data_IF_843367127766
#
_entry.id   IF_843367127766
#
_cell.length_a   1.000
_cell.length_b   1.000
_cell.length_c   1.000
_cell.angle_alpha   90.00
_cell.angle_beta   90.00
_cell.angle_gamma   90.00
#
_symmetry.space_group_name_H-M   'P 1'
#
loop_
_entity.id
_entity.type
_entity.pdbx_description
1 polymer ?
#
# COMPACT_ATOMS: atom_id res chain seq x y z
N UNK A 1 -21.03 18.70 7.64
CA UNK A 1 -19.71 19.03 6.92
C UNK A 1 -18.98 20.21 6.85
N UNK A 2 -17.91 20.29 7.30
CA UNK A 2 -17.03 21.33 7.09
C UNK A 2 -16.79 22.23 5.82
N UNK A 3 -17.38 21.67 5.05
CA UNK A 3 -17.61 22.78 3.59
C UNK A 3 -18.66 23.99 3.63
N UNK A 4 -19.61 23.16 4.42
CA UNK A 4 -20.77 23.85 3.96
C UNK A 4 -20.82 24.78 5.20
N UNK A 5 -20.02 24.82 6.13
CA UNK A 5 -19.80 26.53 7.32
C UNK A 5 -18.89 27.32 6.54
N UNK A 6 -18.40 26.61 5.74
CA UNK A 6 -17.10 28.03 5.27
C UNK A 6 -17.99 28.36 4.11
N UNK A 7 -18.77 27.69 3.18
CA UNK A 7 -19.53 28.54 2.74
C UNK A 7 -20.39 29.19 3.07
N UNK A 8 -21.03 29.00 4.22
CA UNK A 8 -22.13 29.97 4.99
C UNK A 8 -21.33 30.78 5.35
N UNK A 9 -19.78 30.96 6.06
CA UNK A 9 -19.55 31.92 6.50
C UNK A 9 -18.62 32.79 5.23
N UNK A 10 -18.51 32.28 3.91
CA UNK A 10 -17.95 33.02 3.13
C UNK A 10 -18.17 32.65 1.66
N UNK A 11 -19.40 33.53 1.16
CA UNK A 11 -20.04 33.21 0.38
C UNK A 11 -19.57 33.06 -1.03
N UNK A 12 -18.37 34.06 -1.32
CA UNK A 12 -17.35 33.84 -2.29
C UNK A 12 -16.95 32.68 -2.72
N UNK A 13 -16.64 31.83 -1.21
CA UNK A 13 -16.11 30.82 -1.57
C UNK A 13 -16.79 29.19 -1.95
N UNK A 14 -16.04 28.43 -2.90
CA UNK A 14 -16.69 27.24 -3.53
C UNK A 14 -15.97 25.87 -2.29
N UNK A 15 -16.63 25.20 -1.63
CA UNK A 15 -16.15 24.20 -0.88
C UNK A 15 -15.93 23.08 -2.15
N UNK A 16 -15.06 22.33 -2.78
CA UNK A 16 -14.75 21.38 -3.05
C UNK A 16 -14.18 20.16 -2.62
N UNK A 17 -14.96 18.79 -2.21
CA UNK A 17 -14.40 17.94 -1.24
C UNK A 17 -12.64 17.48 -1.72
N UNK A 18 -12.28 16.66 -1.07
CA UNK A 18 -10.64 16.24 -1.56
C UNK A 18 -11.09 15.12 -1.75
N UNK A 19 -10.70 15.02 -3.60
CA UNK A 19 -10.84 13.82 -4.49
C UNK A 19 -9.51 12.65 -3.95
N UNK A 20 -8.74 12.67 -3.62
CA UNK A 20 -7.52 11.69 -2.55
C UNK A 20 -8.21 11.28 -1.81
N UNK A 21 -8.96 11.58 -1.07
CA UNK A 21 -9.82 11.27 0.09
C UNK A 21 -10.17 10.30 -0.49
N UNK A 22 -11.39 10.78 -1.29
CA UNK A 22 -12.23 10.25 -2.13
C UNK A 22 -11.64 8.36 -2.83
N UNK A 23 -10.98 8.77 -3.44
CA UNK A 23 -10.04 7.74 -4.03
C UNK A 23 -9.46 6.53 -2.57
N UNK A 24 -9.31 6.91 -1.94
CA UNK A 24 -8.92 6.44 -0.56
C UNK A 24 -9.80 5.94 0.33
N UNK A 25 -11.15 6.15 -0.15
CA UNK A 25 -12.85 5.35 0.47
C UNK A 25 -12.98 4.28 -0.52
N UNK A 26 -12.68 4.54 -2.01
CA UNK A 26 -12.67 3.46 -2.77
C UNK A 26 -11.83 3.15 -3.11
N UNK A 27 -10.93 2.68 -2.31
CA UNK A 27 -9.91 1.61 -2.29
C UNK A 27 -10.43 0.63 -0.85
N UNK A 28 -10.85 1.56 0.55
CA UNK A 28 -11.00 1.03 1.54
C UNK A 28 -12.18 -0.40 0.80
N UNK A 29 -13.19 0.43 0.05
CA UNK A 29 -14.52 -0.41 -0.21
C UNK A 29 -13.85 -1.88 -1.31
N UNK A 30 -12.94 -1.62 -2.30
CA UNK A 30 -12.42 -2.24 -2.74
C UNK A 30 -11.66 -3.75 -2.08
N UNK A 31 -11.38 -3.47 -0.80
CA UNK A 31 -10.62 -4.09 0.21
C UNK A 31 -11.56 -5.07 1.21
N UNK A 32 -12.51 -4.73 1.11
CA UNK A 32 -13.71 -5.28 1.47
C UNK A 32 -14.25 -6.47 1.17
N UNK A 33 -13.86 -6.58 -0.31
CA UNK A 33 -13.62 -7.70 -1.20
C UNK A 33 -12.90 -8.60 -0.30
N UNK A 34 -13.51 -10.10 -0.18
CA UNK A 34 -13.16 -11.72 0.56
C UNK A 34 -11.83 -11.10 -0.04
N UNK A 35 -11.05 -11.39 -1.38
CA UNK A 35 -9.92 -12.14 -1.53
C UNK A 35 -8.58 -10.84 -1.55
N UNK A 36 -9.69 -9.24 -1.66
CA UNK A 36 -8.37 -8.42 -1.45
C UNK A 36 -8.16 -7.93 -0.18
N UNK A 37 -9.28 -8.51 0.83
CA UNK A 37 -9.58 -8.38 2.76
C UNK A 37 -7.99 -9.48 2.50
N UNK A 38 -7.99 -10.58 2.32
CA UNK A 38 -7.39 -11.18 2.76
C UNK A 38 -5.60 -11.78 2.35
N UNK A 39 -5.90 -10.63 1.26
CA UNK A 39 -4.45 -10.78 0.77
C UNK A 39 -3.65 -9.68 1.66
N UNK A 40 -4.43 -8.33 1.81
CA UNK A 40 -3.69 -7.41 2.68
C UNK A 40 -3.94 -7.74 4.52
N UNK A 41 -4.63 -8.30 4.62
CA UNK A 41 -4.29 -8.99 5.66
C UNK A 41 -2.80 -10.19 5.80
N UNK A 42 -2.72 -10.46 5.09
CA UNK A 42 -1.81 -11.85 5.09
C UNK A 42 -0.02 -10.61 4.84
N UNK A 43 0.12 -9.61 3.95
CA UNK A 43 0.72 -8.51 3.26
C UNK A 43 1.08 -7.62 4.68
N UNK A 44 -0.07 -7.04 5.43
CA UNK A 44 0.13 -6.39 6.73
C UNK A 44 1.06 -7.58 7.63
N UNK A 45 0.86 -8.71 8.01
CA UNK A 45 2.08 -9.07 8.72
C UNK A 45 3.35 -9.29 8.83
N UNK A 46 3.44 -9.39 6.96
CA UNK A 46 4.64 -9.44 6.63
C UNK A 46 5.31 -7.86 6.62
N UNK A 47 4.88 -7.38 6.33
CA UNK A 47 5.08 -5.43 6.84
C UNK A 47 5.37 -5.26 8.14
N UNK A 48 4.54 -5.75 8.81
CA UNK A 48 4.66 -5.39 10.71
C UNK A 48 6.16 -6.44 11.18
N UNK A 49 5.88 -7.56 10.62
CA UNK A 49 7.18 -8.15 10.62
C UNK A 49 8.34 -7.59 10.55
N UNK A 50 8.78 -7.41 9.24
CA UNK A 50 9.70 -6.30 8.70
C UNK A 50 10.35 -5.07 9.17
N UNK A 51 9.04 -4.47 9.31
CA UNK A 51 9.59 -2.95 10.20
C UNK A 51 9.83 -3.07 11.69
N UNK A 52 9.24 -3.84 12.44
CA UNK A 52 9.82 -4.24 13.70
C UNK A 52 11.25 -4.47 13.78
N UNK A 53 11.82 -5.31 12.83
CA UNK A 53 13.29 -5.61 12.60
C UNK A 53 13.91 -4.58 11.80
N UNK A 54 14.79 -3.76 12.53
CA UNK A 54 15.78 -2.40 11.84
C UNK A 54 16.51 -3.15 11.16
N UNK A 55 17.04 -4.66 11.22
CA UNK A 55 18.37 -4.96 9.74
C UNK A 55 17.15 -5.83 8.55
N UNK A 56 16.31 -6.25 8.99
CA UNK A 56 15.66 -6.93 7.97
C UNK A 56 15.28 -5.57 7.06
N UNK A 57 14.76 -4.41 7.88
CA UNK A 57 14.31 -3.65 7.07
C UNK A 57 15.08 -2.76 6.19
N UNK A 58 16.58 -2.61 6.91
CA UNK A 58 17.53 -2.14 6.15
C UNK A 58 18.08 -2.76 4.90
N UNK A 59 17.89 -4.08 4.91
CA UNK A 59 18.09 -5.13 3.65
C UNK A 59 16.85 -5.05 2.48
N UNK A 60 15.60 -5.05 3.11
CA UNK A 60 14.97 -4.88 2.26
C UNK A 60 15.06 -3.33 1.54
N UNK A 61 15.10 -2.45 2.13
CA UNK A 61 15.60 -0.77 1.87
C UNK A 61 17.10 -0.83 0.69
N UNK A 62 17.87 -1.79 0.98
CA UNK A 62 19.26 -1.74 0.02
C UNK A 62 18.87 -2.70 -0.75
N UNK A 63 18.36 -3.44 -1.11
CA UNK A 63 17.62 -4.71 -2.24
C UNK A 63 16.37 -3.63 -3.05
N UNK A 64 15.52 -2.52 -2.60
CA UNK A 64 14.69 -1.84 -3.33
C UNK A 64 15.38 -1.09 -4.02
N UNK A 65 16.47 -0.20 -3.59
CA UNK A 65 17.69 1.13 -3.70
C UNK A 65 18.58 0.08 -5.31
N UNK A 66 18.14 -1.15 -5.08
CA UNK A 66 19.46 -2.19 -6.09
C UNK A 66 18.25 -2.44 -6.93
N UNK A 67 17.18 -2.52 -6.83
CA UNK A 67 15.64 -3.19 -7.65
C UNK A 67 15.37 -1.33 -8.77
N UNK A 68 15.30 -0.53 -8.02
CA UNK A 68 15.07 1.11 -8.98
C UNK A 68 16.29 1.25 -10.06
N UNK A 69 17.80 0.60 -10.03
CA UNK A 69 18.96 0.38 -10.74
C UNK A 69 19.33 -0.83 -11.40
N UNK A 70 18.39 -2.31 -11.42
CA UNK A 70 18.72 -3.27 -11.87
C UNK A 70 17.43 -3.63 -12.13
N UNK A 71 16.78 -3.92 -13.39
CA UNK A 71 15.67 -5.07 -13.67
C UNK A 71 16.57 -6.22 -14.01
N UNK A 72 16.56 -6.80 -13.01
CA UNK A 72 16.43 -8.63 -13.39
C UNK A 72 16.73 -9.28 -11.77
N UNK A 73 16.20 -10.25 -11.42
CA UNK A 73 16.66 -11.75 -10.52
C UNK A 73 16.08 -10.89 -9.09
N UNK A 74 14.89 -11.70 -8.93
CA UNK A 74 14.80 -11.70 -7.12
C UNK A 74 15.50 -12.81 -6.52
N UNK A 75 16.28 -12.05 -5.11
CA UNK A 75 15.94 -12.81 -3.87
C UNK A 75 15.88 -12.27 -2.79
N UNK A 76 14.96 -12.44 -1.55
CA UNK A 76 15.73 -11.82 -0.68
C UNK A 76 16.33 -13.03 0.31
N UNK A 77 17.34 -12.81 0.72
CA UNK A 77 18.16 -13.47 1.38
C UNK A 77 18.19 -14.00 3.21
N UNK A 78 17.62 -14.96 3.28
CA UNK A 78 17.37 -15.16 4.33
C UNK A 78 18.45 -15.54 5.87
N UNK A 79 19.54 -15.18 6.07
CA UNK A 79 20.33 -15.68 7.21
C UNK A 79 20.23 -14.52 8.22
N UNK A 80 19.20 -13.36 8.00
CA UNK A 80 19.38 -12.58 9.15
C UNK A 80 18.11 -12.93 10.19
N UNK A 81 17.33 -13.93 10.27
CA UNK A 81 16.63 -14.55 10.86
C UNK A 81 17.00 -14.90 12.54
N UNK A 82 18.73 -15.16 12.67
CA UNK A 82 19.27 -15.99 13.75
C UNK A 82 19.33 -14.75 15.13
N UNK A 83 18.90 -13.66 14.99
CA UNK A 83 19.41 -12.88 16.20
C UNK A 83 18.03 -12.56 17.36
N UNK A 84 16.82 -12.74 16.92
CA UNK A 84 16.21 -12.76 17.94
C UNK A 84 15.44 -14.02 18.57
N UNK A 85 15.88 -14.44 19.00
CA UNK A 85 15.94 -15.76 20.09
C UNK A 85 14.78 -15.21 21.49
N UNK A 86 13.57 -14.73 21.07
CA UNK A 86 12.22 -14.75 21.89
C UNK A 86 11.23 -15.70 21.58
N UNK A 87 10.88 -16.60 22.07
CA UNK A 87 9.86 -17.62 21.67
C UNK A 87 8.80 -17.04 21.14
N UNK A 88 7.97 -15.64 21.48
CA UNK A 88 7.33 -14.67 20.29
C UNK A 88 7.65 -14.25 19.39
N UNK A 89 8.91 -13.85 18.80
CA UNK A 89 9.65 -13.89 17.60
C UNK A 89 9.27 -14.73 16.65
N UNK A 90 9.83 -15.68 17.34
CA UNK A 90 10.08 -17.23 16.64
C UNK A 90 8.15 -17.74 15.82
N UNK A 91 7.39 -17.83 16.65
CA UNK A 91 6.09 -17.72 16.35
C UNK A 91 5.25 -17.07 15.12
N UNK A 92 6.05 -15.79 15.29
CA UNK A 92 5.79 -14.65 14.18
C UNK A 92 6.50 -14.69 13.04
N UNK A 93 8.28 -15.71 13.42
CA UNK A 93 8.93 -15.91 12.15
C UNK A 93 8.06 -16.84 11.56
N UNK A 94 7.40 -18.15 11.90
CA UNK A 94 6.93 -19.18 11.20
C UNK A 94 5.57 -18.71 10.65
N UNK A 95 4.98 -18.24 10.90
CA UNK A 95 4.02 -17.34 10.04
C UNK A 95 3.97 -16.48 8.98
N UNK A 96 5.21 -15.94 9.36
CA UNK A 96 5.66 -15.17 7.93
C UNK A 96 6.26 -16.07 7.24
N UNK A 97 6.67 -17.22 7.63
CA UNK A 97 7.41 -18.20 6.65
C UNK A 97 6.92 -18.66 6.21
N UNK A 98 5.26 -19.14 6.25
CA UNK A 98 4.27 -19.98 5.63
C UNK A 98 3.90 -19.15 5.02
N UNK A 99 3.22 -17.56 4.91
CA UNK A 99 3.24 -16.67 4.17
C UNK A 99 3.49 -16.22 2.56
N UNK A 100 5.02 -16.10 3.91
CA UNK A 100 6.25 -15.98 2.24
C UNK A 100 6.40 -16.80 1.19
N UNK A 101 6.25 -18.78 1.78
CA UNK A 101 6.52 -19.48 0.58
C UNK A 101 5.35 -19.69 0.36
N UNK A 102 4.14 -19.33 0.36
CA UNK A 102 2.98 -19.56 -0.05
C UNK A 102 2.75 -19.36 -1.20
N UNK A 103 2.70 -19.84 -3.03
CA UNK A 103 2.61 -19.84 -4.09
C UNK A 103 1.71 -18.94 -4.39
N UNK A 104 0.44 -19.84 -3.92
CA UNK A 104 -0.85 -19.14 -3.69
C UNK A 104 -0.95 -17.24 -3.64
N UNK A 105 -0.59 -17.16 -2.08
CA UNK A 105 -0.55 -15.80 -1.92
C UNK A 105 -0.03 -14.90 -2.75
N UNK A 106 0.93 -14.92 -3.19
CA UNK A 106 1.98 -14.34 -4.22
C UNK A 106 1.10 -14.05 -5.82
N UNK A 107 0.49 -15.29 -6.35
CA UNK A 107 -0.44 -15.22 -7.15
C UNK A 107 -1.72 -14.56 -7.03
N UNK A 108 -2.47 -14.87 -5.89
CA UNK A 108 -3.54 -13.46 -5.54
C UNK A 108 -3.07 -12.42 -5.51
N UNK A 109 -1.94 -11.89 -5.02
CA UNK A 109 -1.21 -10.62 -4.15
C UNK A 109 -0.94 -10.14 -6.27
N UNK A 110 -0.13 -10.55 -6.70
CA UNK A 110 -0.11 -10.08 -8.02
C UNK A 110 -1.53 -9.93 -8.90
N UNK A 111 -2.96 -10.68 -8.67
CA UNK A 111 -3.74 -10.08 -9.16
C UNK A 111 -4.56 -9.03 -8.69
N UNK A 112 -4.53 -8.99 -6.85
CA UNK A 112 -4.87 -7.75 -6.42
C UNK A 112 -4.05 -6.50 -6.51
N UNK A 113 -2.87 -6.56 -6.95
CA UNK A 113 -1.89 -5.22 -7.29
C UNK A 113 -2.24 -4.74 -8.27
N UNK A 114 -2.32 -5.49 -9.71
CA UNK A 114 -2.60 -5.34 -11.02
C UNK A 114 -4.16 -4.52 -10.94
N UNK A 115 -5.12 -5.16 -10.33
CA UNK A 115 -6.45 -4.78 -10.26
C UNK A 115 -6.81 -3.51 -9.30
N UNK A 116 -5.90 -2.75 -8.36
CA UNK A 116 -6.03 -1.60 -7.62
C UNK A 116 -5.10 -1.15 -8.29
N UNK A 117 -3.98 -1.09 -8.99
CA UNK A 117 -3.20 -0.04 -10.46
C UNK A 117 -3.81 1.13 -10.71
N UNK A 118 -4.64 0.86 -10.64
CA UNK A 118 -5.19 2.05 -12.05
C UNK A 118 -5.54 3.12 -10.71
N UNK A 119 -6.53 2.85 -9.43
CA UNK A 119 -6.73 3.34 -8.48
C UNK A 119 -5.64 4.41 -7.80
N UNK A 120 -4.69 3.70 -7.24
CA UNK A 120 -3.45 3.81 -6.58
C UNK A 120 -2.88 4.62 -7.33
N UNK A 121 -2.45 4.88 -8.73
CA UNK A 121 -2.14 5.60 -9.78
C UNK A 121 -2.66 7.48 -9.37
N UNK A 122 -4.32 6.67 -9.70
CA UNK A 122 -5.18 8.11 -10.01
C UNK A 122 -4.92 8.90 -8.35
N UNK A 123 -4.82 7.98 -7.01
CA UNK A 123 -4.72 8.54 -5.91
C UNK A 123 -3.18 9.31 -5.62
N UNK A 124 -2.03 8.54 -6.31
CA UNK A 124 -0.52 9.05 -6.06
C UNK A 124 -0.33 10.65 -6.77
N UNK A 125 -1.72 10.53 -8.08
CA UNK A 125 -1.38 12.01 -9.10
C UNK A 125 -2.51 12.98 -8.11
N UNK A 126 -3.58 12.73 -7.50
CA UNK A 126 -4.34 13.59 -6.63
C UNK A 126 -3.88 14.02 -5.24
N UNK A 127 -3.13 13.22 -4.54
CA UNK A 127 -1.54 13.57 -3.63
C UNK A 127 -0.80 14.59 -3.78
N UNK A 128 -0.38 15.15 -5.17
CA UNK A 128 0.29 15.68 -5.52
C UNK A 128 -0.06 17.21 -5.12
N UNK A 129 1.07 18.39 -4.73
CA UNK A 129 0.94 19.63 -4.50
C UNK A 129 0.41 20.16 -5.87
N UNK A 130 0.43 19.49 -7.36
CA UNK A 130 0.79 20.23 -8.21
C UNK A 130 -0.61 19.69 -8.74
N UNK A 131 -1.60 19.09 -8.12
CA UNK A 131 -2.90 18.57 -8.66
C UNK A 131 -3.38 19.47 -9.12
N UNK A 132 -4.21 19.44 -10.30
CA UNK A 132 -5.74 20.75 -10.06
C UNK A 132 -6.37 19.80 -10.58
N UNK A 133 -7.83 20.62 -10.17
CA UNK A 133 -9.09 20.76 -10.65
C UNK A 133 -9.82 19.63 -12.07
N UNK A 134 -9.11 20.16 -13.12
CA UNK A 134 -9.10 19.35 -14.84
C UNK A 134 -7.86 18.36 -14.62
N UNK A 135 -7.28 17.79 -13.75
CA UNK A 135 -6.57 16.65 -13.48
C UNK A 135 -7.09 15.99 -12.77
N UNK A 136 -8.20 16.20 -11.62
CA UNK A 136 -9.31 15.41 -11.13
C UNK A 136 -9.66 14.76 -12.38
N UNK A 137 -10.80 15.81 -12.73
CA UNK A 137 -11.52 15.04 -14.09
C UNK A 137 -10.58 13.88 -14.60
N UNK A 138 -9.65 14.64 -15.45
CA UNK A 138 -8.90 13.62 -16.09
C UNK A 138 -8.68 11.97 -16.05
N UNK A 139 -8.35 12.03 -14.27
CA UNK A 139 -7.44 10.76 -13.94
C UNK A 139 -8.78 9.77 -13.34
N UNK A 140 -9.89 10.86 -13.50
CA UNK A 140 -11.61 9.91 -13.24
C UNK A 140 -12.05 9.50 -14.49
N UNK A 141 -11.85 9.64 -15.87
CA UNK A 141 -12.27 9.66 -16.98
C UNK A 141 -11.31 8.38 -17.87
N UNK A 142 -9.51 8.11 -16.79
CA UNK A 142 -8.68 6.84 -16.79
C UNK A 142 -8.98 5.98 -16.09
N UNK A 143 -9.73 6.16 -15.48
CA UNK A 143 -10.43 4.43 -14.43
C UNK A 143 -11.37 3.65 -14.74
#
# INVERSE_FOLDING_TARGET
>A
KAGRLVEAKHPSVVFNGCSAHAMNLLLKDIFKIKLFGDVLKKAIKIVKFVRARHLLLDQVRRYRRQLQKARRAGELAVPLMKRYTDKESQVKLDEVQGIVNDKQFWIKAKVVVRLTKPVTRALAVLETDACSNSMILHEFLRL
#
